data_IF_896710359444
#
_entry.id   IF_896710359444
#
_cell.length_a   1.000
_cell.length_b   1.000
_cell.length_c   1.000
_cell.angle_alpha   90.00
_cell.angle_beta   90.00
_cell.angle_gamma   90.00
#
_symmetry.space_group_name_H-M   'P 1'
#
loop_
_entity.id
_entity.type
_entity.pdbx_description
1 polymer ?
#
# COMPACT_ATOMS: atom_id res chain seq x y z
N UNK A 1 -20.92 53.76 26.18
CA UNK A 1 -19.70 53.62 27.00
C UNK A 1 -18.77 53.27 26.13
N UNK A 2 -17.92 53.76 24.87
CA UNK A 2 -16.89 54.78 25.27
C UNK A 2 -15.74 54.35 25.75
N UNK A 3 -14.54 53.78 24.91
CA UNK A 3 -13.65 54.78 24.36
C UNK A 3 -12.91 53.61 23.77
N UNK A 4 -12.05 53.10 22.94
CA UNK A 4 -11.53 54.21 20.99
C UNK A 4 -9.77 54.07 21.98
N UNK A 5 -8.69 53.87 21.12
CA UNK A 5 -8.53 54.14 20.07
C UNK A 5 -6.92 53.23 20.60
N UNK A 6 -6.08 53.26 19.45
CA UNK A 6 -5.43 53.73 18.04
C UNK A 6 -4.69 52.92 17.27
N UNK A 7 -4.84 53.14 15.84
CA UNK A 7 -4.02 52.65 14.87
C UNK A 7 -2.45 53.78 14.77
N UNK A 8 -1.79 53.21 14.16
CA UNK A 8 -0.43 54.07 13.72
C UNK A 8 -0.30 53.32 12.29
N UNK A 9 -0.01 53.86 10.72
CA UNK A 9 0.25 53.63 9.67
C UNK A 9 1.52 54.68 9.46
N UNK A 10 2.39 54.64 9.38
CA UNK A 10 3.15 55.56 7.77
C UNK A 10 4.58 55.08 7.32
N UNK A 11 4.27 55.15 6.23
CA UNK A 11 4.47 56.27 5.29
C UNK A 11 5.54 56.79 4.35
N UNK A 12 6.08 56.37 3.25
CA UNK A 12 7.14 56.56 2.60
C UNK A 12 8.22 57.06 2.89
N UNK A 13 9.17 57.56 1.85
CA UNK A 13 9.35 57.57 0.12
C UNK A 13 10.30 56.91 -0.44
N UNK A 14 9.24 57.31 -1.94
CA UNK A 14 10.30 57.31 -3.35
C UNK A 14 11.06 58.34 -3.65
N UNK A 15 12.41 58.66 -3.95
CA UNK A 15 12.70 59.11 -5.24
C UNK A 15 14.23 58.72 -5.33
N UNK A 16 14.62 58.77 -6.88
CA UNK A 16 14.85 58.86 -8.12
C UNK A 16 16.22 59.42 -8.25
N UNK A 17 16.30 58.88 -9.62
CA UNK A 17 17.86 59.29 -10.14
C UNK A 17 19.08 59.76 -9.81
N UNK A 18 19.99 59.00 -10.72
CA UNK A 18 21.43 59.23 -11.21
C UNK A 18 22.10 58.64 -11.94
N UNK A 19 22.70 59.34 -13.46
CA UNK A 19 23.30 58.66 -14.21
C UNK A 19 25.06 58.49 -14.17
N UNK A 20 25.29 57.61 -14.58
CA UNK A 20 27.03 57.78 -15.47
C UNK A 20 27.20 55.99 -15.69
N UNK A 21 27.32 56.32 -17.47
CA UNK A 21 28.60 56.48 -17.98
C UNK A 21 29.88 55.47 -17.91
N UNK A 22 30.13 54.56 -18.28
CA UNK A 22 31.35 54.18 -19.12
C UNK A 22 32.38 53.00 -18.54
N UNK A 23 32.94 52.46 -20.00
CA UNK A 23 33.61 51.66 -20.07
C UNK A 23 33.81 50.04 -19.49
N UNK A 24 33.37 48.89 -20.16
CA UNK A 24 34.07 48.29 -21.51
C UNK A 24 35.42 47.58 -20.95
N UNK A 25 35.01 46.12 -21.64
CA UNK A 25 35.57 45.06 -21.41
C UNK A 25 35.07 43.86 -22.30
N UNK A 26 35.16 43.76 -23.46
CA UNK A 26 34.97 42.19 -24.33
C UNK A 26 35.14 40.84 -23.48
N UNK A 27 34.30 40.15 -23.72
CA UNK A 27 33.61 39.88 -24.85
C UNK A 27 33.73 38.21 -25.12
N UNK A 28 33.17 37.07 -24.96
CA UNK A 28 32.96 35.89 -25.42
C UNK A 28 31.47 35.47 -25.71
N UNK A 29 31.28 34.86 -27.25
CA UNK A 29 29.95 35.26 -27.67
C UNK A 29 28.97 34.20 -27.47
N UNK A 30 27.81 34.04 -26.58
CA UNK A 30 26.63 33.54 -26.80
C UNK A 30 26.13 33.32 -28.24
N UNK A 31 26.50 32.30 -28.83
CA UNK A 31 25.69 32.02 -30.36
C UNK A 31 23.96 31.77 -29.92
N UNK A 32 23.40 32.93 -29.91
CA UNK A 32 21.95 33.10 -29.91
C UNK A 32 21.47 32.59 -31.59
N UNK A 33 20.92 31.25 -31.24
CA UNK A 33 19.96 30.97 -32.60
C UNK A 33 19.10 31.97 -32.97
N UNK A 34 19.29 32.42 -34.31
CA UNK A 34 18.67 33.13 -35.16
C UNK A 34 19.10 33.00 -36.82
N UNK A 35 18.06 32.25 -37.06
CA UNK A 35 17.82 32.79 -38.87
C UNK A 35 16.82 31.06 -39.10
N UNK A 36 15.71 31.06 -39.58
CA UNK A 36 14.39 32.54 -39.66
C UNK A 36 13.77 31.68 -40.41
N UNK A 37 12.13 31.77 -40.03
CA UNK A 37 11.21 31.33 -41.07
C UNK A 37 10.21 32.22 -40.26
N UNK A 38 9.57 33.05 -40.54
CA UNK A 38 8.32 33.98 -40.02
C UNK A 38 7.10 33.42 -40.26
N UNK A 39 6.28 32.66 -39.56
CA UNK A 39 4.92 32.52 -39.33
C UNK A 39 4.49 32.09 -38.03
N UNK A 40 3.85 32.84 -37.37
CA UNK A 40 3.37 33.23 -36.04
C UNK A 40 3.37 31.95 -35.05
N UNK A 41 3.17 32.66 -33.88
CA UNK A 41 2.90 31.52 -32.67
C UNK A 41 2.24 30.20 -32.86
N UNK A 42 3.54 29.24 -32.05
CA UNK A 42 2.86 28.07 -31.47
C UNK A 42 4.39 27.65 -30.90
N UNK A 43 3.65 27.17 -29.94
CA UNK A 43 4.65 26.05 -28.71
C UNK A 43 5.34 24.91 -29.29
N UNK A 44 6.02 25.02 -30.55
CA UNK A 44 6.63 24.06 -31.28
C UNK A 44 6.96 22.71 -30.08
N UNK A 45 6.72 21.37 -30.21
CA UNK A 45 7.01 20.49 -29.78
C UNK A 45 8.32 20.32 -30.22
N UNK A 46 9.57 20.31 -29.54
CA UNK A 46 10.78 19.82 -29.53
C UNK A 46 10.55 18.08 -30.19
N UNK A 47 11.20 18.05 -31.06
CA UNK A 47 11.81 16.54 -31.75
C UNK A 47 13.03 16.50 -32.44
N UNK A 48 13.75 15.48 -31.76
CA UNK A 48 14.64 14.75 -32.20
C UNK A 48 14.63 14.03 -33.41
N UNK A 49 15.14 14.47 -34.56
CA UNK A 49 15.04 13.68 -35.88
C UNK A 49 16.58 13.70 -36.20
N UNK A 50 16.99 13.16 -37.47
CA UNK A 50 18.47 12.48 -37.63
C UNK A 50 19.19 14.03 -38.02
N UNK A 51 18.81 15.17 -38.67
CA UNK A 51 19.59 15.97 -38.42
C UNK A 51 19.81 16.84 -37.52
N UNK A 52 19.05 17.07 -36.32
CA UNK A 52 18.90 17.32 -35.02
C UNK A 52 20.24 16.57 -34.30
N UNK A 53 20.06 15.28 -34.12
CA UNK A 53 21.13 14.75 -33.67
C UNK A 53 22.77 14.74 -34.33
N UNK A 54 22.51 14.67 -35.73
CA UNK A 54 23.85 14.92 -36.56
C UNK A 54 24.24 16.40 -36.08
N UNK A 55 23.65 17.08 -35.91
CA UNK A 55 24.07 18.27 -34.91
C UNK A 55 25.00 18.28 -33.89
N UNK A 56 23.90 17.29 -32.71
CA UNK A 56 24.40 17.14 -31.38
C UNK A 56 25.82 16.61 -31.54
N UNK A 57 25.91 15.94 -32.10
CA UNK A 57 27.28 14.89 -32.56
C UNK A 57 28.64 15.45 -32.40
N UNK A 58 27.74 16.89 -32.77
CA UNK A 58 29.01 18.02 -33.24
C UNK A 58 29.80 19.04 -32.38
N UNK A 59 28.87 18.71 -30.92
CA UNK A 59 28.78 19.44 -30.15
C UNK A 59 29.64 19.06 -28.63
N UNK A 60 29.58 20.00 -28.23
CA UNK A 60 30.55 19.78 -26.69
C UNK A 60 29.74 18.87 -25.74
N UNK A 61 30.50 17.95 -25.14
CA UNK A 61 29.52 16.53 -24.49
C UNK A 61 28.66 17.32 -22.70
N UNK A 62 29.48 18.46 -22.76
CA UNK A 62 28.56 19.21 -22.00
C UNK A 62 27.62 19.90 -22.30
N UNK A 63 27.18 20.43 -23.33
CA UNK A 63 26.51 21.02 -24.05
C UNK A 63 25.28 20.23 -24.78
N UNK A 64 25.91 18.79 -25.20
CA UNK A 64 24.80 17.85 -24.99
C UNK A 64 24.08 17.23 -24.21
N UNK A 65 24.44 17.15 -23.19
CA UNK A 65 24.13 16.63 -21.97
C UNK A 65 23.09 17.62 -20.95
N UNK A 66 23.17 19.09 -21.40
CA UNK A 66 22.74 20.52 -21.18
C UNK A 66 21.24 20.47 -21.86
N UNK A 67 21.40 20.44 -23.00
CA UNK A 67 20.32 20.44 -24.16
C UNK A 67 19.67 19.13 -23.81
N UNK A 68 19.97 17.81 -24.00
CA UNK A 68 19.20 16.93 -23.64
C UNK A 68 18.67 16.79 -22.20
N UNK A 69 18.92 17.22 -21.20
CA UNK A 69 18.68 17.08 -19.90
C UNK A 69 17.78 18.44 -19.26
N UNK A 70 17.57 19.34 -20.29
CA UNK A 70 16.61 20.17 -20.18
C UNK A 70 15.08 20.02 -20.06
N UNK A 71 14.45 21.21 -19.65
CA UNK A 71 12.66 20.93 -19.50
C UNK A 71 12.54 21.07 -20.82
N UNK A 72 12.46 21.60 -21.86
CA UNK A 72 12.10 21.77 -22.85
C UNK A 72 12.26 20.51 -23.63
N UNK A 73 13.71 19.64 -23.63
CA UNK A 73 13.74 19.10 -24.50
C UNK A 73 13.58 17.39 -24.24
N UNK A 74 13.79 17.61 -22.81
CA UNK A 74 14.22 16.16 -22.29
C UNK A 74 12.42 15.17 -22.20
N UNK A 75 11.78 16.09 -23.20
CA UNK A 75 10.53 14.95 -23.13
C UNK A 75 10.36 14.95 -24.63
N UNK A 76 10.85 15.30 -25.43
CA UNK A 76 11.48 14.63 -27.14
C UNK A 76 12.44 13.56 -26.57
N UNK A 77 13.48 14.01 -26.06
CA UNK A 77 14.23 12.84 -25.94
C UNK A 77 13.66 11.10 -25.32
N UNK A 78 12.96 11.50 -24.12
CA UNK A 78 11.84 10.35 -24.25
C UNK A 78 10.75 9.77 -24.92
N UNK A 79 10.46 10.45 -25.80
CA UNK A 79 9.68 10.18 -27.07
C UNK A 79 10.53 9.26 -27.87
N UNK A 80 11.99 9.98 -28.58
CA UNK A 80 12.81 9.59 -29.19
C UNK A 80 13.16 8.11 -28.52
N UNK A 81 13.53 7.57 -27.08
CA UNK A 81 13.77 7.09 -26.05
C UNK A 81 12.45 5.35 -26.67
N UNK A 82 11.46 6.14 -27.10
CA UNK A 82 9.99 5.01 -26.97
C UNK A 82 9.94 4.69 -28.20
N UNK A 83 10.76 4.88 -29.25
CA UNK A 83 10.52 4.44 -30.68
C UNK A 83 11.05 3.08 -30.79
N UNK A 84 10.31 1.85 -31.37
CA UNK A 84 10.63 0.25 -31.75
C UNK A 84 11.09 0.43 -32.95
N UNK A 85 11.11 1.10 -33.87
CA UNK A 85 11.06 0.67 -35.23
C UNK A 85 12.05 1.77 -35.38
N UNK A 86 13.40 1.70 -35.34
CA UNK A 86 14.51 3.20 -35.08
C UNK A 86 15.43 2.42 -36.68
N UNK A 87 15.62 3.01 -37.78
CA UNK A 87 17.01 2.77 -38.61
C UNK A 87 18.18 2.18 -37.94
N UNK A 88 18.88 1.40 -38.70
CA UNK A 88 20.26 0.78 -38.17
C UNK A 88 20.84 1.84 -37.96
N UNK A 89 20.61 3.29 -38.75
CA UNK A 89 21.93 4.39 -39.09
C UNK A 89 21.59 5.05 -38.00
N UNK A 90 20.00 5.33 -37.40
CA UNK A 90 19.76 6.21 -36.85
C UNK A 90 20.17 5.59 -35.05
N UNK A 91 19.91 4.22 -34.71
CA UNK A 91 20.56 3.75 -33.54
C UNK A 91 21.98 3.77 -33.58
N UNK A 92 22.33 3.61 -34.10
CA UNK A 92 24.02 4.28 -34.39
C UNK A 92 24.14 5.73 -33.59
N UNK A 93 23.44 6.72 -34.34
CA UNK A 93 23.47 8.13 -34.33
C UNK A 93 23.64 8.10 -32.92
N UNK A 94 22.28 7.69 -32.21
CA UNK A 94 21.91 8.12 -31.10
C UNK A 94 22.86 7.49 -30.12
N UNK A 95 23.26 5.88 -30.67
CA UNK A 95 24.50 5.42 -29.43
C UNK A 95 25.79 6.37 -29.48
N UNK A 96 26.01 7.11 -30.47
CA UNK A 96 27.31 7.86 -30.83
C UNK A 96 26.82 8.98 -29.48
N UNK A 97 25.81 9.75 -29.70
CA UNK A 97 25.82 11.21 -28.88
C UNK A 97 25.34 10.78 -27.23
N UNK A 98 25.18 9.25 -27.23
CA UNK A 98 25.08 9.39 -25.56
C UNK A 98 26.53 8.45 -25.12
N UNK A 99 27.43 8.02 -26.36
CA UNK A 99 28.81 7.86 -25.74
C UNK A 99 29.44 9.14 -25.62
N UNK A 100 29.17 10.38 -26.29
CA UNK A 100 29.96 11.40 -26.44
C UNK A 100 28.91 12.06 -24.78
N UNK A 101 27.93 12.30 -24.88
CA UNK A 101 27.79 12.38 -23.73
C UNK A 101 27.99 11.61 -22.20
N UNK A 102 28.47 10.64 -22.24
CA UNK A 102 29.43 10.22 -21.43
C UNK A 102 30.31 10.75 -20.73
N UNK A 103 31.07 11.52 -21.84
CA UNK A 103 32.31 12.44 -21.44
C UNK A 103 32.05 13.76 -20.68
N UNK A 104 30.95 13.92 -20.36
CA UNK A 104 30.33 15.36 -19.76
C UNK A 104 30.86 15.61 -18.26
N UNK A 105 31.38 16.77 -18.40
CA UNK A 105 31.91 17.25 -16.73
C UNK A 105 30.62 17.08 -16.14
N UNK A 106 29.66 17.37 -15.84
CA UNK A 106 28.12 17.73 -15.66
C UNK A 106 27.53 16.57 -15.30
N UNK A 107 27.66 16.30 -14.00
CA UNK A 107 27.24 15.23 -13.57
C UNK A 107 25.55 15.15 -13.13
N UNK A 108 25.23 16.22 -12.96
CA UNK A 108 23.90 16.58 -12.31
C UNK A 108 22.69 15.98 -13.65
N UNK A 109 23.34 16.59 -14.61
CA UNK A 109 22.11 16.69 -16.21
C UNK A 109 22.78 15.00 -16.53
N UNK A 110 23.95 14.59 -16.86
CA UNK A 110 23.83 13.53 -17.14
C UNK A 110 23.12 12.12 -16.16
N UNK A 111 23.11 12.35 -14.64
CA UNK A 111 22.10 11.45 -14.23
C UNK A 111 20.81 11.83 -14.60
N UNK A 112 20.24 12.92 -15.05
CA UNK A 112 19.07 13.03 -15.56
C UNK A 112 18.92 11.81 -16.95
N UNK A 113 19.55 12.46 -17.50
CA UNK A 113 19.81 11.85 -18.39
C UNK A 113 19.93 9.94 -18.57
N UNK A 114 20.73 9.15 -17.76
CA UNK A 114 21.38 8.05 -17.33
C UNK A 114 19.56 7.34 -16.86
N UNK A 115 18.37 7.96 -16.01
CA UNK A 115 17.77 7.39 -15.04
C UNK A 115 16.44 6.58 -16.13
N UNK A 116 16.61 7.69 -17.19
CA UNK A 116 15.59 7.49 -18.58
C UNK A 116 16.21 6.34 -19.97
N UNK A 117 17.05 5.29 -19.36
CA UNK A 117 17.67 4.93 -20.46
C UNK A 117 17.24 3.42 -19.95
N UNK A 118 17.81 2.81 -19.04
CA UNK A 118 17.85 1.50 -18.82
C UNK A 118 16.43 0.74 -19.18
N UNK A 119 15.59 1.23 -18.68
CA UNK A 119 13.67 0.66 -19.28
C UNK A 119 13.50 1.31 -20.86
N UNK A 120 14.52 2.21 -21.23
CA UNK A 120 13.54 2.61 -22.55
C UNK A 120 13.50 1.59 -23.64
N UNK A 121 12.60 1.71 -24.59
CA UNK A 121 12.31 0.55 -25.52
C UNK A 121 13.46 0.56 -26.89
N UNK A 122 14.39 1.85 -26.70
CA UNK A 122 15.48 2.28 -27.31
C UNK A 122 16.95 1.21 -26.71
N UNK A 123 16.85 0.97 -25.45
CA UNK A 123 17.64 0.29 -24.58
C UNK A 123 16.90 -1.57 -25.35
N UNK A 124 15.99 -1.61 -24.72
CA UNK A 124 15.67 -3.16 -24.50
C UNK A 124 14.96 -3.87 -25.12
N UNK A 125 14.84 -2.98 -26.81
CA UNK A 125 14.52 -3.65 -28.66
C UNK A 125 15.48 -2.95 -29.05
N UNK A 126 15.79 -1.76 -29.19
CA UNK A 126 16.05 -1.38 -31.49
C UNK A 126 17.89 -1.58 -30.32
N UNK A 127 18.66 -1.22 -29.67
CA UNK A 127 19.87 -1.81 -28.82
C UNK A 127 20.31 -3.33 -28.91
N UNK A 128 19.25 -3.82 -28.14
CA UNK A 128 19.37 -5.27 -27.98
C UNK A 128 19.13 -5.94 -29.33
N UNK A 129 18.50 -5.33 -30.24
CA UNK A 129 18.14 -6.08 -31.94
C UNK A 129 19.35 -5.72 -32.68
N UNK A 130 19.43 -4.55 -32.64
CA UNK A 130 21.21 -4.10 -33.41
C UNK A 130 22.17 -4.98 -33.02
N UNK A 131 22.49 -5.13 -31.23
CA UNK A 131 23.56 -5.90 -31.01
C UNK A 131 23.08 -7.00 -31.62
N UNK A 132 22.21 -7.66 -31.45
CA UNK A 132 21.88 -9.33 -32.37
C UNK A 132 22.37 -9.24 -33.86
N UNK A 133 22.05 -8.35 -33.98
CA UNK A 133 22.35 -8.28 -36.05
C UNK A 133 23.47 -8.30 -36.64
N UNK A 134 24.41 -7.58 -35.12
CA UNK A 134 26.04 -7.49 -35.61
C UNK A 134 26.86 -9.32 -35.57
N UNK A 135 26.35 -9.69 -35.02
CA UNK A 135 26.49 -11.09 -34.98
C UNK A 135 26.23 -11.93 -36.22
N UNK A 136 25.46 -11.49 -36.95
CA UNK A 136 25.21 -11.84 -38.21
C UNK A 136 26.13 -11.82 -39.61
N UNK A 137 27.12 -10.19 -39.35
CA UNK A 137 27.90 -10.12 -40.31
C UNK A 137 27.52 -8.96 -41.12
N UNK A 138 26.57 -8.10 -40.96
CA UNK A 138 25.69 -7.55 -41.78
C UNK A 138 26.00 -6.04 -42.02
N UNK A 139 26.99 -5.71 -41.33
CA UNK A 139 27.29 -4.10 -40.93
C UNK A 139 28.63 -3.69 -40.92
N UNK A 140 29.09 -2.39 -40.95
CA UNK A 140 30.30 -1.66 -41.43
C UNK A 140 30.34 -1.18 -40.16
N UNK A 141 32.32 -1.47 -39.78
CA UNK A 141 32.64 -1.06 -38.33
C UNK A 141 31.97 -1.69 -37.16
N UNK A 142 31.75 -3.00 -36.67
CA UNK A 142 31.60 -3.37 -35.18
C UNK A 142 32.35 -3.03 -34.15
N UNK A 143 33.54 -2.67 -34.44
CA UNK A 143 34.74 -2.32 -33.30
C UNK A 143 33.98 -1.34 -32.57
N UNK A 144 33.81 0.25 -33.21
CA UNK A 144 33.57 1.36 -32.59
C UNK A 144 32.15 1.05 -32.15
N UNK A 145 30.86 0.70 -32.87
CA UNK A 145 29.89 0.10 -32.25
C UNK A 145 29.92 -0.14 -30.74
N UNK A 146 30.97 -1.21 -30.47
CA UNK A 146 30.81 -1.88 -29.38
C UNK A 146 31.73 -1.19 -28.28
N UNK A 147 32.78 -0.14 -28.78
CA UNK A 147 33.22 0.62 -27.75
C UNK A 147 32.41 1.44 -27.58
N UNK A 148 31.23 2.19 -28.29
CA UNK A 148 30.20 3.16 -27.96
C UNK A 148 29.15 2.39 -26.30
N UNK A 149 28.79 1.48 -27.60
CA UNK A 149 27.63 0.32 -26.53
C UNK A 149 28.46 -0.17 -24.25
N UNK A 150 30.15 -0.74 -24.65
CA UNK A 150 30.36 -0.48 -23.46
C UNK A 150 30.26 0.59 -22.91
N UNK A 151 31.05 1.42 -23.30
CA UNK A 151 31.40 2.76 -22.61
C UNK A 151 30.05 3.43 -21.71
N UNK A 152 29.00 3.33 -22.69
CA UNK A 152 27.56 3.90 -21.95
C UNK A 152 26.82 3.02 -21.09
N UNK A 153 26.98 1.48 -21.27
CA UNK A 153 26.40 0.45 -19.83
C UNK A 153 27.65 0.62 -18.68
N UNK A 154 29.17 1.03 -18.89
CA UNK A 154 29.74 1.01 -17.79
C UNK A 154 29.18 2.46 -16.93
N UNK A 155 29.51 3.14 -17.81
CA UNK A 155 28.42 4.64 -17.10
C UNK A 155 27.00 4.43 -16.59
N UNK A 156 26.21 3.29 -17.40
CA UNK A 156 25.01 3.54 -16.65
C UNK A 156 25.32 2.06 -15.29
N UNK A 157 25.74 1.64 -15.31
CA UNK A 157 26.10 0.60 -13.91
C UNK A 157 26.87 1.10 -12.85
N UNK A 158 27.80 1.77 -13.46
CA UNK A 158 28.44 2.61 -12.20
C UNK A 158 27.28 3.86 -11.65
N UNK A 159 26.79 4.33 -12.01
CA UNK A 159 25.66 5.28 -11.42
C UNK A 159 24.30 4.21 -10.73
N UNK A 160 23.49 3.52 -11.36
CA UNK A 160 22.76 2.89 -11.41
C UNK A 160 22.72 1.36 -11.47
N UNK A 161 23.65 0.59 -10.29
CA UNK A 161 24.00 -0.76 -10.35
C UNK A 161 22.72 -1.62 -10.66
N UNK A 162 21.16 -1.40 -10.43
CA UNK A 162 20.12 -2.34 -10.37
C UNK A 162 20.20 -2.26 -11.89
N UNK A 163 20.47 -1.52 -12.72
CA UNK A 163 20.14 -1.25 -14.69
C UNK A 163 20.45 -2.65 -15.17
N UNK A 164 21.57 -3.60 -14.35
CA UNK A 164 21.94 -4.57 -14.51
C UNK A 164 21.05 -5.62 -15.24
N UNK A 165 19.54 -5.60 -15.00
CA UNK A 165 18.65 -6.32 -15.08
C UNK A 165 17.83 -6.19 -16.44
N UNK A 166 18.13 -5.10 -17.09
CA UNK A 166 17.53 -4.04 -18.28
C UNK A 166 18.40 -4.10 -19.52
N UNK A 167 19.73 -4.15 -19.51
CA UNK A 167 20.85 -3.97 -20.53
C UNK A 167 21.00 -4.68 -21.23
N UNK A 168 20.99 -5.16 -21.94
CA UNK A 168 21.18 -6.54 -22.67
C UNK A 168 22.92 -6.79 -22.96
N UNK A 169 23.25 -7.13 -22.08
CA UNK A 169 24.40 -7.33 -21.53
C UNK A 169 25.35 -8.47 -21.82
N UNK A 170 24.22 -10.00 -21.76
CA UNK A 170 24.48 -11.13 -22.59
C UNK A 170 24.11 -11.42 -24.09
N UNK A 171 23.53 -10.19 -24.50
CA UNK A 171 23.57 -10.19 -26.27
C UNK A 171 24.84 -9.67 -27.06
N UNK A 172 25.40 -8.77 -25.41
CA UNK A 172 26.26 -8.14 -26.04
C UNK A 172 28.07 -9.34 -25.97
N UNK A 173 27.87 -9.48 -24.79
CA UNK A 173 28.54 -10.83 -24.70
C UNK A 173 28.95 -11.67 -25.16
N UNK A 174 28.06 -12.21 -26.25
CA UNK A 174 27.66 -13.40 -27.46
C UNK A 174 27.77 -12.23 -28.96
N UNK A 175 27.64 -11.52 -28.92
CA UNK A 175 28.03 -10.88 -30.34
C UNK A 175 29.73 -10.24 -30.14
N UNK A 176 30.46 -10.17 -29.19
CA UNK A 176 31.93 -10.13 -29.04
C UNK A 176 32.37 -11.09 -29.06
N UNK A 177 31.71 -12.28 -28.57
CA UNK A 177 32.65 -13.58 -28.50
C UNK A 177 32.75 -14.17 -30.16
N UNK A 178 31.84 -14.00 -31.12
CA UNK A 178 31.29 -14.54 -32.53
C UNK A 178 32.23 -13.49 -33.22
N UNK A 179 32.43 -12.07 -33.06
CA UNK A 179 33.45 -11.28 -33.48
C UNK A 179 34.78 -11.15 -33.24
N UNK A 180 35.31 -11.49 -32.25
CA UNK A 180 36.41 -12.08 -32.15
C UNK A 180 37.06 -13.32 -32.72
N UNK A 181 36.19 -14.40 -33.11
CA UNK A 181 36.48 -15.58 -33.74
C UNK A 181 36.95 -15.02 -35.27
N UNK A 182 35.95 -14.13 -35.71
CA UNK A 182 36.30 -13.43 -37.37
C UNK A 182 36.92 -12.68 -37.32
N UNK A 183 37.72 -12.09 -36.29
CA UNK A 183 39.00 -11.05 -36.04
C UNK A 183 37.91 -9.78 -36.67
N UNK A 184 36.86 -9.46 -35.82
CA UNK A 184 36.42 -8.24 -36.71
C UNK A 184 36.83 -7.36 -35.49
N UNK A 185 37.05 -7.72 -34.37
CA UNK A 185 36.95 -7.02 -33.23
C UNK A 185 38.86 -6.93 -32.39
N UNK A 186 39.23 -5.47 -32.16
CA UNK A 186 40.34 -5.78 -31.09
C UNK A 186 40.61 -6.49 -29.86
N UNK A 187 41.83 -6.93 -29.19
CA UNK A 187 41.90 -7.53 -28.19
C UNK A 187 41.22 -6.61 -26.87
N UNK A 188 41.29 -5.13 -27.03
CA UNK A 188 41.41 -3.95 -26.19
C UNK A 188 40.02 -4.45 -26.39
N UNK A 189 39.10 -4.21 -26.93
CA UNK A 189 37.66 -4.31 -27.08
C UNK A 189 36.94 -5.43 -25.98
N UNK A 190 37.93 -6.65 -26.37
CA UNK A 190 37.28 -8.04 -25.96
C UNK A 190 37.39 -7.66 -24.29
N UNK A 191 38.80 -7.51 -24.42
CA UNK A 191 39.22 -6.69 -22.47
C UNK A 191 38.27 -5.70 -21.89
N UNK A 192 37.58 -4.80 -22.62
CA UNK A 192 36.32 -4.06 -21.94
C UNK A 192 34.85 -4.59 -21.98
N UNK A 193 34.86 -5.81 -22.84
CA UNK A 193 33.72 -6.44 -22.19
C UNK A 193 33.72 -7.22 -20.84
N UNK A 194 34.57 -8.05 -20.89
CA UNK A 194 35.53 -8.45 -19.88
C UNK A 194 35.25 -7.75 -18.84
N UNK A 195 35.59 -6.43 -18.65
CA UNK A 195 35.69 -5.43 -17.36
C UNK A 195 33.61 -5.26 -17.24
N UNK A 196 33.05 -5.06 -18.23
CA UNK A 196 31.94 -4.66 -17.69
C UNK A 196 30.92 -6.37 -17.08
N UNK A 197 31.60 -7.47 -17.43
CA UNK A 197 31.02 -8.76 -16.63
C UNK A 197 31.64 -8.43 -15.11
N UNK A 198 32.62 -8.01 -14.58
CA UNK A 198 32.68 -7.87 -13.27
C UNK A 198 32.22 -6.48 -12.98
N UNK A 199 31.98 -5.74 -13.04
CA UNK A 199 31.20 -4.82 -13.15
C UNK A 199 29.51 -4.63 -12.75
N UNK A 200 29.32 -6.15 -13.73
CA UNK A 200 27.62 -6.76 -13.56
C UNK A 200 27.66 -7.40 -12.38
N UNK A 201 28.77 -8.35 -11.97
CA UNK A 201 28.93 -8.73 -10.76
C UNK A 201 28.93 -8.23 -9.70
N UNK A 202 29.78 -7.47 -9.26
CA UNK A 202 29.20 -6.10 -8.25
C UNK A 202 28.33 -5.34 -8.37
N UNK A 203 27.59 -4.92 -9.50
CA UNK A 203 26.58 -4.33 -8.93
C UNK A 203 25.13 -5.49 -8.68
N UNK A 204 25.83 -6.77 -8.94
CA UNK A 204 24.44 -7.92 -8.21
C UNK A 204 24.78 -8.01 -6.94
N UNK A 205 25.87 -7.95 -6.42
CA UNK A 205 26.06 -7.82 -5.18
C UNK A 205 25.39 -6.87 -4.18
N UNK A 206 26.00 -5.80 -4.42
CA UNK A 206 25.68 -4.55 -4.09
C UNK A 206 24.10 -4.44 -4.17
N UNK A 207 23.19 -5.27 -4.88
CA UNK A 207 22.08 -4.97 -4.36
C UNK A 207 21.76 -6.06 -3.93
N UNK A 208 22.25 -7.12 -3.66
CA UNK A 208 21.89 -8.44 -2.76
C UNK A 208 22.03 -7.87 -1.43
N UNK A 209 23.21 -7.33 -0.73
CA UNK A 209 23.58 -6.59 0.13
C UNK A 209 22.69 -5.66 0.60
N UNK A 210 22.26 -5.31 -0.09
CA UNK A 210 21.43 -3.59 -0.33
C UNK A 210 19.96 -4.55 0.51
N UNK A 211 19.00 -5.77 0.00
CA UNK A 211 17.92 -6.10 0.13
C UNK A 211 18.26 -7.09 1.55
N UNK A 212 18.79 -7.42 1.77
CA UNK A 212 19.30 -7.84 2.91
C UNK A 212 19.64 -7.00 4.42
N UNK A 213 20.12 -6.09 4.38
CA UNK A 213 20.38 -5.25 4.81
C UNK A 213 18.53 -4.66 5.29
N UNK A 214 17.64 -4.29 4.15
CA UNK A 214 16.58 -4.04 4.27
C UNK A 214 15.56 -4.61 5.25
N UNK A 215 15.76 -6.17 4.77
CA UNK A 215 15.30 -7.06 5.47
C UNK A 215 15.48 -7.31 7.10
N UNK A 216 16.86 -6.99 7.15
CA UNK A 216 17.11 -7.05 8.57
C UNK A 216 16.46 -6.09 9.36
N UNK A 217 16.76 -4.60 8.93
CA UNK A 217 15.82 -3.86 9.76
C UNK A 217 14.74 -3.81 9.88
N UNK A 218 13.74 -4.64 8.72
CA UNK A 218 12.31 -4.72 9.15
C UNK A 218 11.80 -5.64 9.89
N UNK A 219 12.85 -6.62 9.94
CA UNK A 219 12.81 -8.13 11.05
C UNK A 219 12.82 -7.39 12.68
N UNK A 220 13.83 -6.50 12.63
CA UNK A 220 14.13 -5.60 14.02
C UNK A 220 12.75 -4.61 14.69
N UNK A 221 12.46 -4.03 13.22
CA UNK A 221 11.24 -2.98 14.00
C UNK A 221 10.47 -4.06 14.43
N UNK A 222 9.73 -5.25 13.61
CA UNK A 222 8.70 -6.17 13.58
C UNK A 222 8.45 -6.79 15.33
N UNK A 223 10.01 -7.62 15.48
CA UNK A 223 10.68 -7.53 16.82
C UNK A 223 9.93 -6.55 18.03
N UNK A 224 10.39 -5.68 17.83
CA UNK A 224 10.49 -4.06 18.59
C UNK A 224 9.02 -3.97 18.98
N UNK A 225 8.17 -4.02 17.83
CA UNK A 225 6.34 -4.02 18.21
C UNK A 225 5.84 -5.02 18.74
N UNK A 226 6.14 -6.42 18.78
CA UNK A 226 5.84 -7.37 20.06
C UNK A 226 6.28 -7.27 21.04
N UNK A 227 7.63 -6.92 21.36
CA UNK A 227 8.30 -6.33 22.96
C UNK A 227 7.72 -5.22 23.44
N UNK A 228 6.86 -4.55 22.42
CA UNK A 228 6.59 -3.03 23.54
C UNK A 228 4.95 -3.94 23.93
N UNK A 229 4.55 -4.64 23.19
CA UNK A 229 3.15 -4.99 24.00
C UNK A 229 3.04 -6.68 25.00
N UNK A 230 4.37 -7.05 24.75
CA UNK A 230 4.99 -8.26 25.88
C UNK A 230 3.82 -9.65 25.39
N UNK A 231 4.42 -10.40 26.08
CA UNK A 231 3.87 -12.16 25.26
C UNK A 231 2.22 -11.39 25.80
N UNK A 232 1.49 -12.87 25.53
CA UNK A 232 -0.19 -12.59 25.42
C UNK A 232 -0.43 -13.17 27.08
N UNK A 233 -1.34 -12.63 28.22
CA UNK A 233 -1.53 -12.97 29.56
C UNK A 233 -1.98 -14.30 29.52
N UNK A 234 -2.76 -14.62 28.58
CA UNK A 234 -3.57 -16.59 28.61
C UNK A 234 -3.32 -16.99 27.16
N UNK A 235 -3.39 -18.37 26.85
CA UNK A 235 -4.09 -18.70 25.39
C UNK A 235 -5.19 -18.07 24.83
N UNK A 236 -4.98 -17.57 23.75
CA UNK A 236 -6.38 -17.71 23.00
C UNK A 236 -7.11 -19.08 23.09
N UNK A 237 -6.64 -20.08 22.78
CA UNK A 237 -7.29 -21.42 22.85
C UNK A 237 -8.55 -21.85 23.80
N UNK A 238 -7.65 -21.29 25.29
CA UNK A 238 -8.66 -21.65 26.04
C UNK A 238 -9.55 -20.24 26.59
N UNK A 239 -9.58 -19.08 25.85
CA UNK A 239 -10.46 -18.05 25.95
C UNK A 239 -12.39 -18.74 25.76
N UNK A 240 -12.73 -18.12 26.44
CA UNK A 240 -14.34 -18.16 26.02
C UNK A 240 -14.79 -17.32 24.59
N UNK A 241 -15.37 -17.56 23.88
CA UNK A 241 -15.81 -16.91 22.52
C UNK A 241 -17.41 -16.17 23.31
N UNK A 242 -17.98 -17.08 24.34
CA UNK A 242 -18.88 -16.17 24.27
C UNK A 242 -18.85 -15.26 25.82
N UNK A 243 -18.92 -14.06 25.88
CA UNK A 243 -18.45 -12.58 26.43
C UNK A 243 -19.16 -13.29 27.85
N UNK A 244 -18.13 -12.67 28.97
CA UNK A 244 -18.52 -12.34 30.37
C UNK A 244 -18.76 -11.27 30.67
N UNK A 245 -19.17 -11.41 31.77
CA UNK A 245 -19.01 -10.02 33.18
C UNK A 245 -18.07 -9.00 32.55
N UNK A 246 -17.18 -9.55 33.00
CA UNK A 246 -15.77 -9.24 33.07
C UNK A 246 -15.34 -8.66 31.56
N UNK A 247 -15.53 -8.98 30.61
CA UNK A 247 -15.43 -8.87 28.95
C UNK A 247 -16.39 -7.29 29.03
N UNK A 248 -17.60 -6.85 29.51
CA UNK A 248 -18.26 -5.62 29.59
C UNK A 248 -17.43 -4.90 30.55
N UNK A 249 -17.28 -5.38 31.70
CA UNK A 249 -17.23 -4.15 33.14
C UNK A 249 -15.33 -4.62 33.30
N UNK A 250 -14.58 -3.87 31.56
CA UNK A 250 -13.13 -4.31 31.79
C UNK A 250 -12.66 -3.29 32.46
N UNK A 251 -11.63 -3.34 33.99
CA UNK A 251 -10.61 -2.27 34.68
C UNK A 251 -9.29 -2.37 33.98
N UNK A 252 -9.42 -3.04 32.82
CA UNK A 252 -7.59 -2.96 32.16
C UNK A 252 -7.62 -3.41 30.70
N UNK A 253 -7.76 -2.05 29.80
CA UNK A 253 -7.71 -2.47 28.07
C UNK A 253 -7.29 -3.73 27.89
N UNK A 254 -7.94 -4.47 26.91
CA UNK A 254 -7.78 -5.61 26.40
C UNK A 254 -6.51 -5.89 25.95
N UNK A 255 -6.39 -6.88 26.04
CA UNK A 255 -4.52 -7.01 25.48
C UNK A 255 -5.02 -7.38 23.81
N UNK A 256 -4.36 -6.50 22.49
CA UNK A 256 -4.87 -6.54 21.53
C UNK A 256 -3.38 -6.45 20.83
N UNK A 257 -2.97 -7.24 19.52
CA UNK A 257 -2.10 -6.82 18.94
C UNK A 257 -2.30 -5.91 17.78
N UNK A 258 -1.59 -5.12 17.15
CA UNK A 258 -2.25 -5.03 15.75
C UNK A 258 -1.86 -6.19 14.54
N UNK A 259 -3.11 -5.82 13.76
CA UNK A 259 -2.87 -6.81 12.12
C UNK A 259 -1.51 -6.75 11.24
N UNK A 260 -0.97 -7.50 11.11
CA UNK A 260 0.12 -7.61 10.43
C UNK A 260 0.01 -7.81 8.94
N UNK A 261 -0.18 -6.15 8.34
CA UNK A 261 -0.48 -6.34 6.61
C UNK A 261 1.06 -6.21 6.12
N UNK A 262 1.97 -6.24 6.84
CA UNK A 262 3.32 -6.08 5.73
C UNK A 262 4.23 -7.24 7.27
N UNK A 263 4.59 -8.31 5.71
CA UNK A 263 5.79 -9.11 6.71
C UNK A 263 4.87 -10.28 6.71
N UNK A 264 5.34 -11.46 7.57
CA UNK A 264 4.77 -12.46 7.86
C UNK A 264 5.08 -12.86 9.20
N UNK A 265 3.83 -13.65 9.83
CA UNK A 265 3.69 -14.17 11.41
C UNK A 265 4.85 -14.57 11.84
N UNK A 266 5.11 -14.73 13.00
CA UNK A 266 6.12 -15.44 13.55
C UNK A 266 6.57 -16.67 13.84
N UNK A 267 5.12 -16.98 13.93
CA UNK A 267 4.59 -19.05 13.79
C UNK A 267 3.07 -18.93 13.84
N UNK A 268 2.87 -19.87 13.93
CA UNK A 268 0.89 -19.88 13.73
C UNK A 268 0.25 -19.51 14.72
N UNK A 269 1.34 -19.77 15.65
CA UNK A 269 0.22 -19.40 17.27
C UNK A 269 0.10 -17.83 17.24
N UNK A 270 1.45 -17.37 16.68
CA UNK A 270 0.87 -16.00 17.04
C UNK A 270 0.15 -15.44 15.73
N UNK A 271 0.20 -15.87 14.62
CA UNK A 271 -0.97 -15.50 13.59
C UNK A 271 -2.56 -15.89 14.31
N UNK A 272 -2.84 -16.94 15.04
CA UNK A 272 -3.88 -17.45 14.99
C UNK A 272 -4.22 -16.88 16.46
N UNK A 273 -3.54 -16.64 17.57
CA UNK A 273 -3.61 -15.53 18.52
C UNK A 273 -4.40 -13.68 18.12
N UNK A 274 -3.39 -13.34 17.39
CA UNK A 274 -3.68 -11.99 16.57
C UNK A 274 -4.99 -11.88 16.42
N UNK A 275 -5.29 -13.22 15.19
CA UNK A 275 -6.50 -12.79 14.78
C UNK A 275 -7.80 -13.03 15.16
N UNK A 276 -7.71 -13.94 16.21
CA UNK A 276 -8.52 -14.45 17.33
C UNK A 276 -8.98 -13.51 17.95
N UNK A 277 -8.16 -12.71 18.99
CA UNK A 277 -8.16 -11.84 20.02
C UNK A 277 -8.73 -10.33 19.14
N UNK A 278 -8.44 -10.22 18.00
CA UNK A 278 -9.04 -9.13 17.60
C UNK A 278 -10.51 -9.32 16.65
N UNK A 279 -11.07 -10.48 16.48
CA UNK A 279 -11.85 -10.82 15.46
C UNK A 279 -13.02 -10.79 16.91
N UNK A 280 -12.70 -11.37 17.92
CA UNK A 280 -13.31 -11.42 19.49
C UNK A 280 -13.33 -9.80 19.58
N UNK A 281 -12.83 -9.34 19.73
CA UNK A 281 -12.90 -7.63 20.21
C UNK A 281 -13.88 -6.64 19.25
N UNK A 282 -13.94 -7.42 17.95
CA UNK A 282 -14.69 -6.47 17.24
C UNK A 282 -16.34 -6.60 17.28
N UNK A 283 -16.75 -7.86 17.42
CA UNK A 283 -17.86 -7.94 18.02
C UNK A 283 -18.28 -7.65 19.41
N UNK A 284 -17.14 -7.82 20.58
CA UNK A 284 -17.28 -7.74 21.81
C UNK A 284 -17.39 -6.44 22.12
N UNK A 285 -16.56 -5.20 21.69
CA UNK A 285 -16.55 -3.76 21.70
C UNK A 285 -18.15 -3.38 21.22
N UNK A 286 -18.69 -3.54 20.40
CA UNK A 286 -19.95 -2.49 20.40
C UNK A 286 -20.65 -2.90 21.58
N UNK A 287 -20.68 -4.34 21.70
CA UNK A 287 -21.37 -5.04 23.04
C UNK A 287 -21.10 -4.09 24.15
N UNK A 288 -19.89 -3.86 24.30
CA UNK A 288 -19.07 -3.54 25.72
C UNK A 288 -19.67 -1.77 26.01
N UNK A 289 -18.99 -0.99 24.79
CA UNK A 289 -19.70 0.22 24.41
C UNK A 289 -20.92 0.34 25.00
N UNK A 290 -22.22 -0.27 24.04
CA UNK A 290 -23.21 -0.58 24.46
C UNK A 290 -24.27 -0.13 25.37
N UNK A 291 -23.69 -1.71 26.58
CA UNK A 291 -24.40 -1.87 27.34
C UNK A 291 -23.61 -0.91 28.84
N UNK A 292 -22.02 -0.12 28.84
CA UNK A 292 -21.62 0.75 29.53
C UNK A 292 -22.60 2.00 29.50
N UNK A 293 -22.40 2.41 28.14
CA UNK A 293 -23.20 3.84 28.05
C UNK A 293 -24.57 3.63 28.43
N UNK A 294 -25.31 2.38 28.08
CA UNK A 294 -26.81 1.91 28.99
C UNK A 294 -26.62 2.51 30.56
N UNK A 295 -25.78 1.84 31.09
CA UNK A 295 -25.91 1.94 32.62
C UNK A 295 -25.65 3.19 33.03
N UNK A 296 -24.77 3.61 32.78
CA UNK A 296 -24.08 5.04 32.74
C UNK A 296 -25.30 6.19 32.59
N UNK A 297 -26.10 6.26 31.44
CA UNK A 297 -26.57 7.41 31.07
C UNK A 297 -28.52 7.18 31.45
N UNK A 298 -28.78 5.69 31.76
CA UNK A 298 -30.05 5.40 32.31
C UNK A 298 -30.64 5.23 30.81
N UNK A 299 -31.94 4.15 31.35
CA UNK A 299 -32.71 3.58 30.12
C UNK A 299 -33.46 4.82 29.25
N UNK A 300 -33.84 5.68 29.27
CA UNK A 300 -34.82 6.62 28.93
C UNK A 300 -34.35 8.41 28.37
N UNK A 301 -33.45 8.11 28.00
CA UNK A 301 -33.00 9.14 26.79
C UNK A 301 -33.22 7.99 25.19
N UNK A 302 -33.49 9.76 24.80
CA UNK A 302 -33.96 9.42 23.18
C UNK A 302 -33.66 8.54 21.95
N UNK A 303 -34.25 7.88 21.24
CA UNK A 303 -34.11 7.12 20.13
C UNK A 303 -32.72 7.57 19.22
N UNK A 304 -31.76 7.14 19.39
CA UNK A 304 -30.28 7.70 18.52
C UNK A 304 -29.43 7.53 19.31
N UNK A 305 -28.97 7.75 20.90
CA UNK A 305 -28.25 7.47 21.41
C UNK A 305 -27.42 6.40 21.41
N UNK A 306 -28.26 5.16 21.56
CA UNK A 306 -27.24 3.77 21.25
C UNK A 306 -27.00 3.35 19.92
N UNK A 307 -25.95 3.48 18.98
CA UNK A 307 -26.37 3.25 17.79
C UNK A 307 -25.77 1.67 17.83
N UNK A 308 -25.26 1.23 18.31
CA UNK A 308 -24.18 -0.39 18.69
C UNK A 308 -25.07 -1.26 19.10
N UNK A 309 -25.91 -1.23 20.14
CA UNK A 309 -27.02 -2.04 20.71
C UNK A 309 -28.78 -1.32 20.44
N UNK A 310 -29.25 -2.50 20.53
CA UNK A 310 -31.30 -2.33 20.83
C UNK A 310 -31.41 -2.82 21.83
N UNK A 311 -32.14 -2.25 22.56
CA UNK A 311 -33.27 -2.45 23.90
C UNK A 311 -34.43 -2.88 23.55
N UNK A 312 -34.61 -4.09 24.55
CA UNK A 312 -35.91 -4.74 24.51
C UNK A 312 -36.71 -4.57 25.81
N UNK A 313 -37.83 -4.57 26.07
CA UNK A 313 -38.05 -3.76 27.64
C UNK A 313 -38.92 -5.18 28.19
N UNK A 314 -39.71 -5.55 28.92
CA UNK A 314 -40.26 -5.67 29.66
C UNK A 314 -40.22 -7.71 28.93
N UNK A 315 -38.91 -8.08 28.79
CA UNK A 315 -38.64 -9.13 28.78
C UNK A 315 -39.37 -10.08 29.60
N UNK A 316 -40.19 -11.00 29.46
CA UNK A 316 -40.11 -12.19 29.85
C UNK A 316 -39.90 -13.62 29.27
N UNK A 317 -39.27 -14.83 30.40
CA UNK A 317 -38.59 -16.18 29.71
C UNK A 317 -40.43 -16.52 29.81
N UNK A 318 -40.81 -17.37 29.39
CA UNK A 318 -42.25 -18.40 28.90
C UNK A 318 -41.96 -19.16 30.32
N UNK A 319 -41.42 -20.63 28.59
CA UNK A 319 -41.46 -21.75 28.49
C UNK A 319 -40.14 -22.41 27.37
N UNK A 320 -39.74 -23.58 28.35
CA UNK A 320 -38.33 -24.37 27.58
C UNK A 320 -39.44 -25.01 26.00
N UNK A 321 -38.17 -25.44 25.10
CA UNK A 321 -38.74 -25.96 24.15
C UNK A 321 -37.94 -26.90 23.65
N UNK A 322 -37.78 -27.88 23.58
CA UNK A 322 -37.08 -28.88 23.33
C UNK A 322 -36.99 -29.06 21.79
N UNK A 323 -35.72 -29.23 20.75
CA UNK A 323 -35.22 -29.25 19.60
C UNK A 323 -34.44 -30.39 19.29
N UNK A 324 -34.32 -30.70 18.31
CA UNK A 324 -33.22 -31.25 17.38
C UNK A 324 -31.55 -30.62 17.63
N UNK A 325 -31.59 -29.31 17.78
CA UNK A 325 -30.54 -28.56 18.09
C UNK A 325 -30.21 -28.02 20.04
N UNK A 326 -31.23 -28.93 20.90
CA UNK A 326 -31.07 -28.22 21.74
C UNK A 326 -31.97 -27.73 22.21
N UNK A 327 -31.65 -27.36 24.15
CA UNK A 327 -32.91 -26.69 24.87
C UNK A 327 -33.32 -25.44 24.25
N UNK A 328 -34.30 -25.00 23.81
CA UNK A 328 -35.00 -23.42 23.20
C UNK A 328 -35.69 -22.68 24.43
N UNK A 329 -35.52 -21.55 24.40
CA UNK A 329 -36.90 -21.07 25.15
C UNK A 329 -37.52 -20.16 24.47
N UNK A 330 -38.87 -20.08 24.43
CA UNK A 330 -40.05 -18.52 24.28
C UNK A 330 -39.99 -17.29 25.00
N UNK A 331 -39.62 -16.35 24.60
CA UNK A 331 -39.94 -15.05 25.03
C UNK A 331 -40.86 -14.17 24.70
N UNK A 332 -41.02 -13.42 25.50
CA UNK A 332 -42.44 -11.92 24.94
C UNK A 332 -41.67 -10.93 25.96
N UNK A 333 -41.45 -9.88 24.64
CA UNK A 333 -41.25 -8.43 24.89
C UNK A 333 -42.24 -7.38 24.38
N UNK A 334 -42.17 -6.68 24.78
CA UNK A 334 -43.55 -5.36 25.17
C UNK A 334 -42.74 -5.10 23.67
N UNK A 335 -43.31 -5.18 22.69
CA UNK A 335 -43.47 -4.15 21.35
C UNK A 335 -44.13 -3.01 20.88
N UNK A 336 -44.84 -2.28 22.04
CA UNK A 336 -45.41 -1.58 22.15
C UNK A 336 -44.75 -0.08 21.34
N UNK A 337 -43.48 0.06 21.26
CA UNK A 337 -42.75 1.42 20.91
C UNK A 337 -42.21 0.94 19.57
N UNK A 338 -41.96 -0.37 19.28
CA UNK A 338 -41.93 -1.21 17.75
C UNK A 338 -42.85 -1.56 17.01
N UNK A 339 -44.25 -0.68 17.03
CA UNK A 339 -45.61 -1.21 15.91
C UNK A 339 -44.93 -0.43 14.97
N UNK A 340 -43.61 0.63 14.69
CA UNK A 340 -43.89 0.84 13.23
C UNK A 340 -42.41 0.00 12.37
N UNK A 341 -41.94 -1.34 12.85
CA UNK A 341 -40.92 -1.97 12.47
C UNK A 341 -41.64 -2.57 11.77
N UNK A 342 -41.25 -2.75 10.06
CA UNK A 342 -41.33 -3.88 9.29
C UNK A 342 -40.38 -4.93 9.28
N UNK A 343 -41.52 -5.91 10.34
CA UNK A 343 -40.01 -6.78 11.03
C UNK A 343 -39.85 -7.65 9.74
N UNK A 344 -40.31 -7.77 8.57
CA UNK A 344 -39.79 -8.86 7.51
C UNK A 344 -38.95 -8.32 7.42
N UNK A 345 -38.23 -7.18 6.65
CA UNK A 345 -37.36 -6.22 6.55
C UNK A 345 -36.20 -6.20 7.58
N UNK A 346 -36.79 -5.85 8.52
CA UNK A 346 -35.97 -5.65 9.66
C UNK A 346 -34.38 -6.57 9.84
N UNK A 347 -33.42 -5.64 9.99
CA UNK A 347 -32.24 -6.81 10.71
C UNK A 347 -32.35 -6.85 11.97
N UNK A 348 -32.97 -6.68 12.59
CA UNK A 348 -33.86 -6.69 14.32
C UNK A 348 -34.02 -8.30 14.51
N UNK A 349 -32.88 -9.13 15.46
CA UNK A 349 -33.54 -10.27 15.99
C UNK A 349 -33.33 -11.36 15.12
N UNK A 350 -32.35 -11.35 14.13
CA UNK A 350 -32.26 -12.49 13.14
C UNK A 350 -31.24 -13.49 13.84
N UNK A 351 -31.67 -14.57 12.96
CA UNK A 351 -30.80 -15.69 13.78
C UNK A 351 -29.61 -15.91 13.97
N UNK A 352 -29.10 -16.54 14.83
CA UNK A 352 -27.85 -15.91 15.64
C UNK A 352 -27.41 -14.60 15.76
N UNK A 353 -28.25 -13.88 15.93
CA UNK A 353 -28.25 -12.25 16.58
C UNK A 353 -27.66 -12.66 18.43
N UNK A 354 -26.90 -12.42 18.77
CA UNK A 354 -26.46 -12.17 20.44
C UNK A 354 -27.24 -11.21 21.04
N UNK A 355 -27.72 -12.04 22.26
CA UNK A 355 -28.87 -11.34 23.06
C UNK A 355 -28.31 -11.11 24.49
N UNK A 356 -28.45 -10.02 25.30
CA UNK A 356 -27.88 -9.92 26.51
C UNK A 356 -29.27 -10.06 27.64
N UNK A 357 -29.15 -10.32 28.35
CA UNK A 357 -30.69 -10.15 29.85
C UNK A 357 -30.38 -9.78 30.27
N UNK A 358 -30.61 -8.98 30.80
CA UNK A 358 -30.44 -8.75 32.36
C UNK A 358 -32.04 -8.45 33.44
N UNK A 359 -31.94 -8.47 35.05
CA UNK A 359 -32.83 -8.40 35.84
C UNK A 359 -32.94 -7.52 36.88
N UNK A 360 -31.51 -6.89 36.77
CA UNK A 360 -31.00 -5.83 37.36
C UNK A 360 -29.95 -4.60 36.93
N UNK A 361 -30.70 -4.28 35.86
CA UNK A 361 -30.03 -2.87 34.82
C UNK A 361 -28.60 -3.38 34.78
N UNK A 362 -28.11 -4.36 34.25
CA UNK A 362 -26.83 -5.20 33.78
C UNK A 362 -25.80 -4.89 34.63
N UNK A 363 -26.23 -5.27 35.93
CA UNK A 363 -25.61 -5.47 36.90
C UNK A 363 -24.90 -7.68 37.06
N UNK A 364 -25.96 -7.90 36.44
CA UNK A 364 -25.73 -9.35 36.20
C UNK A 364 -26.32 -9.59 34.86
N UNK A 365 -26.26 -10.74 33.99
CA UNK A 365 -26.64 -10.68 32.87
C UNK A 365 -26.53 -12.34 32.32
N UNK A 366 -27.25 -12.43 31.36
CA UNK A 366 -26.97 -13.99 30.86
C UNK A 366 -26.88 -13.95 29.30
N UNK A 367 -26.36 -14.49 28.79
CA UNK A 367 -26.37 -14.64 26.61
C UNK A 367 -27.15 -15.55 26.26
N UNK A 368 -27.63 -15.01 25.54
CA UNK A 368 -27.98 -15.85 24.05
C UNK A 368 -28.60 -15.27 23.14
N UNK A 369 -28.63 -16.63 22.26
CA UNK A 369 -28.80 -16.69 20.44
C UNK A 369 -30.56 -16.28 20.37
N UNK A 370 -30.55 -15.80 19.16
CA UNK A 370 -31.91 -16.19 18.37
C UNK A 370 -32.07 -17.14 17.59
N UNK A 371 -32.82 -18.01 18.13
CA UNK A 371 -32.70 -19.82 17.67
C UNK A 371 -33.78 -19.91 16.76
N UNK A 372 -34.54 -19.12 16.46
CA UNK A 372 -35.99 -18.76 15.71
C UNK A 372 -36.69 -17.33 15.81
N UNK A 373 -37.06 -16.85 14.42
CA UNK A 373 -37.29 -15.95 14.02
C UNK A 373 -38.82 -15.82 12.89
N UNK A 374 -39.83 -16.18 13.83
CA UNK A 374 -41.20 -15.34 12.70
C UNK A 374 -41.38 -13.88 12.82
N UNK A 375 -41.49 -13.61 11.69
CA UNK A 375 -42.11 -12.30 11.20
C UNK A 375 -43.43 -11.80 12.09
N UNK A 376 -44.09 -12.88 11.95
CA UNK A 376 -45.59 -12.99 12.59
C UNK A 376 -45.92 -12.79 13.92
N UNK A 377 -45.15 -13.13 14.54
CA UNK A 377 -44.55 -13.56 16.09
C UNK A 377 -43.68 -12.66 16.50
N UNK A 378 -43.16 -12.12 16.06
CA UNK A 378 -41.85 -10.71 16.37
C UNK A 378 -43.39 -9.62 16.41
N UNK A 379 -43.82 -9.53 15.61
CA UNK A 379 -45.56 -8.48 15.62
C UNK A 379 -46.10 -8.85 16.92
N UNK A 380 -46.25 -9.89 17.87
CA UNK A 380 -46.67 -9.83 18.99
C UNK A 380 -45.43 -9.88 19.86
N UNK A 381 -44.29 -9.59 19.69
CA UNK A 381 -43.29 -9.76 20.89
C UNK A 381 -43.32 -10.88 21.22
N UNK A 382 -43.55 -11.73 20.43
CA UNK A 382 -42.95 -13.33 20.59
C UNK A 382 -41.03 -13.42 20.11
N UNK A 383 -40.51 -14.30 20.80
CA UNK A 383 -38.86 -14.50 20.25
C UNK A 383 -39.09 -15.72 20.55
N UNK A 384 -37.70 -16.89 19.88
CA UNK A 384 -37.10 -18.05 20.30
C UNK A 384 -35.55 -17.92 20.60
N UNK A 385 -35.03 -18.18 21.54
CA UNK A 385 -33.70 -18.00 22.04
C UNK A 385 -33.08 -19.48 22.54
N UNK A 386 -31.89 -18.96 22.37
CA UNK A 386 -30.73 -20.19 23.25
C UNK A 386 -30.34 -19.93 24.03
N UNK A 387 -30.45 -20.33 25.28
CA UNK A 387 -29.31 -19.63 26.12
C UNK A 387 -27.98 -20.32 26.03
N UNK A 388 -26.71 -19.40 26.44
CA UNK A 388 -25.87 -19.86 25.73
C UNK A 388 -24.77 -20.77 26.89
N UNK A 389 -25.51 -20.10 28.44
CA UNK A 389 -25.13 -20.77 29.64
C UNK A 389 -26.14 -21.86 30.09
N UNK A 390 -25.58 -23.17 29.73
CA UNK A 390 -26.52 -24.65 30.35
C UNK A 390 -26.00 -24.50 31.93
N UNK A 391 -25.35 -24.18 32.66
CA UNK A 391 -24.88 -23.97 34.03
C UNK A 391 -26.34 -23.06 35.14
N UNK A 392 -26.72 -21.53 34.11
CA UNK A 392 -28.12 -21.28 34.52
C UNK A 392 -29.12 -22.36 35.05
N UNK A 393 -29.19 -22.36 36.59
CA UNK A 393 -30.82 -22.58 36.67
C UNK A 393 -31.72 -22.60 36.49
N UNK A 394 -31.82 -23.08 35.23
CA UNK A 394 -33.62 -22.68 34.35
C UNK A 394 -34.52 -22.18 35.48
N UNK A 395 -34.87 -23.07 36.36
CA UNK A 395 -35.77 -23.22 37.85
C UNK A 395 -35.90 -21.47 38.10
N UNK A 396 -34.54 -20.90 38.65
CA UNK A 396 -34.49 -19.28 39.21
C UNK A 396 -34.82 -18.49 37.95
N UNK A 397 -35.85 -18.94 36.39
CA UNK A 397 -36.58 -17.98 35.29
C UNK A 397 -38.33 -18.37 35.99
N UNK A 398 -38.25 -17.54 36.76
CA UNK A 398 -39.72 -17.80 37.66
C UNK A 398 -40.57 -16.55 36.77
N UNK A 399 -41.42 -16.92 36.12
CA UNK A 399 -42.45 -16.12 35.32
C UNK A 399 -42.32 -14.49 35.83
N UNK A 400 -42.27 -14.44 37.08
CA UNK A 400 -42.90 -13.52 37.87
C UNK A 400 -41.31 -12.45 37.42
N UNK A 401 -40.18 -12.68 37.30
CA UNK A 401 -39.16 -11.77 36.61
C UNK A 401 -39.19 -11.15 35.41
N UNK A 402 -38.86 -10.06 35.14
CA UNK A 402 -38.89 -9.00 34.24
C UNK A 402 -37.75 -8.73 33.92
N UNK A 403 -37.15 -8.73 32.41
CA UNK A 403 -35.87 -8.89 32.05
C UNK A 403 -36.20 -7.51 31.27
N UNK A 404 -34.73 -7.29 31.07
CA UNK A 404 -34.32 -5.90 30.14
C UNK A 404 -33.39 -6.64 29.55
N UNK A 405 -34.00 -6.48 27.74
CA UNK A 405 -32.82 -7.29 26.95
C UNK A 405 -32.36 -6.27 25.59
N UNK A 406 -30.47 -6.54 25.80
CA UNK A 406 -29.98 -5.89 24.75
C UNK A 406 -29.67 -7.00 23.22
N UNK A 407 -30.01 -6.49 22.50
CA UNK A 407 -29.10 -6.98 20.95
C UNK A 407 -28.13 -6.17 20.30
N UNK A 408 -27.09 -6.79 20.53
CA UNK A 408 -25.74 -5.95 19.78
C UNK A 408 -25.64 -6.45 18.36
N UNK A 409 -25.59 -4.90 17.40
CA UNK A 409 -25.95 -4.68 15.99
C UNK A 409 -24.24 -5.44 15.07
N UNK A 410 -23.29 -6.13 16.22
CA UNK A 410 -22.46 -7.46 15.57
C UNK A 410 -23.50 -8.52 15.68
N UNK A 411 -23.02 -8.74 14.08
CA UNK A 411 -23.48 -10.37 14.00
C UNK A 411 -23.03 -11.79 14.34
N UNK A 412 -23.32 -11.93 15.33
CA UNK A 412 -21.88 -12.96 16.89
C UNK A 412 -22.24 -14.64 15.61
N UNK A 413 -23.53 -14.95 15.12
CA UNK A 413 -23.21 -15.96 14.22
C UNK A 413 -22.67 -16.06 12.93
N UNK A 414 -21.77 -14.91 12.98
CA UNK A 414 -20.72 -14.83 11.51
C UNK A 414 -19.54 -15.16 12.28
N UNK A 415 -19.10 -14.16 13.21
CA UNK A 415 -17.75 -14.55 14.04
C UNK A 415 -17.99 -16.07 14.89
N UNK A 416 -18.83 -16.57 15.79
CA UNK A 416 -18.82 -17.82 16.86
C UNK A 416 -18.08 -19.30 15.45
N UNK A 417 -18.30 -19.49 14.49
CA UNK A 417 -17.79 -21.14 14.31
C UNK A 417 -16.32 -20.48 13.26
N UNK A 418 -15.85 -19.08 13.16
CA UNK A 418 -14.51 -18.59 13.12
C UNK A 418 -13.51 -19.05 13.95
N UNK A 419 -14.45 -18.34 14.78
CA UNK A 419 -13.39 -18.26 16.81
C UNK A 419 -13.41 -19.69 17.10
N UNK A 420 -14.15 -20.45 16.90
CA UNK A 420 -13.93 -21.86 17.48
C UNK A 420 -12.89 -22.85 16.52
N UNK A 421 -13.16 -22.32 15.01
CA UNK A 421 -12.26 -22.36 13.93
C UNK A 421 -10.71 -22.24 14.54
N UNK A 422 -10.91 -20.83 14.63
CA UNK A 422 -9.24 -20.70 14.83
C UNK A 422 -8.79 -21.44 16.38
N UNK A 423 -9.18 -21.41 16.92
CA UNK A 423 -9.08 -21.98 18.49
C UNK A 423 -8.91 -23.66 18.36
N UNK A 424 -9.54 -24.62 17.69
CA UNK A 424 -9.29 -25.89 16.90
C UNK A 424 -8.11 -25.98 15.74
N UNK A 425 -7.39 -24.83 14.99
CA UNK A 425 -6.41 -25.22 14.07
C UNK A 425 -4.96 -25.69 14.18
N UNK A 426 -4.48 -26.42 13.98
CA UNK A 426 -3.32 -26.46 14.20
C UNK A 426 -1.87 -26.63 13.16
N UNK A 427 -0.65 -27.41 13.40
CA UNK A 427 0.06 -26.45 12.49
C UNK A 427 -0.19 -27.14 11.17
N UNK A 428 -0.33 -28.44 11.34
CA UNK A 428 -0.88 -29.98 10.31
C UNK A 428 -2.25 -29.82 9.67
N UNK A 429 -3.01 -28.96 10.02
CA UNK A 429 -4.35 -28.64 9.46
C UNK A 429 -3.72 -27.84 8.55
N UNK A 430 -2.83 -26.68 8.19
CA UNK A 430 -2.65 -26.28 7.19
C UNK A 430 -1.95 -26.48 6.04
N UNK A 431 -2.17 -26.10 4.69
CA UNK A 431 -1.91 -26.53 3.34
C UNK A 431 -0.84 -25.58 3.08
N UNK A 432 -0.45 -24.84 3.70
CA UNK A 432 1.60 -24.22 3.20
C UNK A 432 2.35 -24.34 3.86
N UNK A 433 2.79 -25.58 4.49
CA UNK A 433 3.55 -26.18 4.77
C UNK A 433 4.87 -26.47 4.31
#
# INVERSE_FOLDING_TARGET
MASGYNRRNTGFPRQSRGYARGGGGRGRGRRNFYGGDRSGHSGGNVRFGFNSLQKLRESDPDDIVLDLASERCLPAFRELLGKTDMSDEMIELVLEVLAIACDSNSPEYFNKLLVELPKSLFVMISLKGYVTRLCMGRKSNPQLFIERTVKLFTNILNRIPSAFVSLPLGDLELAVDMLARTRQVSAVVIQSVEQLKVIKQESLEKEIRKRELENQRRTRSRNAEIEEVGPPPEDFREMSIIPHRDDIFIEKKPYLRKNIIQGGYQNLDHYLDVQFRLLREDFLRPLREGIINLVNHGIDQQQGVFKDIRMYRNVKILYPVCSNSGLRHHIQFDNSRLRRVKWENSKRLIFGSLLCLSKDHFQTFVFATVADRDPKELAYGKLTVQFMDLTIDLQDFSRKNVYEMVETTAYFEAYNPILEGLQQTKDEDLPFQ
#
